data_IF_971137079852
#
_entry.id   IF_971137079852
#
_cell.length_a   1.000
_cell.length_b   1.000
_cell.length_c   1.000
_cell.angle_alpha   90.00
_cell.angle_beta   90.00
_cell.angle_gamma   90.00
#
_symmetry.space_group_name_H-M   'P 1'
#
loop_
_entity.id
_entity.type
_entity.pdbx_description
1 polymer ?
#
# COMPACT_ATOMS: atom_id res chain seq x y z
N UNK A 1 16.89 7.52 -20.77
CA UNK A 1 15.74 7.48 -20.16
C UNK A 1 15.19 6.39 -19.36
N UNK A 2 16.04 5.80 -19.48
CA UNK A 2 15.53 4.73 -18.33
C UNK A 2 16.35 4.33 -17.54
N UNK A 3 17.22 5.10 -17.01
CA UNK A 3 18.35 5.08 -15.44
C UNK A 3 16.80 5.84 -14.60
N UNK A 4 15.98 6.09 -14.41
CA UNK A 4 15.06 7.53 -13.97
C UNK A 4 14.03 5.94 -13.00
N UNK A 5 13.43 5.21 -14.20
CA UNK A 5 12.60 4.50 -13.37
C UNK A 5 13.34 3.26 -12.42
N UNK A 6 14.46 2.38 -12.98
CA UNK A 6 15.27 1.55 -12.32
C UNK A 6 15.69 2.33 -10.88
N UNK A 7 15.66 3.28 -11.03
CA UNK A 7 16.14 4.52 -9.57
C UNK A 7 15.28 4.31 -8.70
N UNK A 8 13.69 4.78 -9.13
CA UNK A 8 13.02 4.79 -8.30
C UNK A 8 12.43 3.57 -7.61
N UNK A 9 12.48 2.13 -8.62
CA UNK A 9 11.95 0.73 -8.47
C UNK A 9 13.11 0.60 -6.94
N UNK A 10 14.32 1.03 -7.27
CA UNK A 10 15.33 0.66 -5.95
C UNK A 10 14.87 1.40 -4.74
N UNK A 11 14.57 2.42 -4.80
CA UNK A 11 14.29 3.75 -3.65
C UNK A 11 13.03 2.95 -3.30
N UNK A 12 11.84 2.76 -3.92
CA UNK A 12 10.58 1.49 -2.99
C UNK A 12 10.50 0.58 -2.66
N UNK A 13 11.54 -0.34 -3.46
CA UNK A 13 12.03 -1.04 -2.59
C UNK A 13 13.00 -1.31 -1.33
N UNK A 14 13.85 -0.48 -1.27
CA UNK A 14 14.69 -0.75 -0.09
C UNK A 14 13.98 0.02 1.43
N UNK A 15 12.82 0.99 0.63
CA UNK A 15 12.28 1.08 1.85
C UNK A 15 11.30 0.61 2.62
N UNK A 16 10.62 -0.53 1.41
CA UNK A 16 9.74 -1.62 1.96
C UNK A 16 10.44 -2.30 2.44
N UNK A 17 11.73 -2.56 2.19
CA UNK A 17 12.73 -4.05 2.64
C UNK A 17 13.29 -3.11 3.92
N UNK A 18 13.53 -1.96 4.51
CA UNK A 18 13.73 -1.30 5.71
C UNK A 18 12.67 -1.46 6.63
N UNK A 19 11.16 -1.10 6.39
CA UNK A 19 10.03 -1.65 6.94
C UNK A 19 10.06 -3.19 7.58
N UNK A 20 10.54 -3.66 6.48
CA UNK A 20 10.06 -5.26 6.45
C UNK A 20 11.24 -5.58 7.74
N UNK A 21 12.44 -5.52 7.40
CA UNK A 21 13.48 -5.85 8.24
C UNK A 21 13.81 -5.20 9.68
N UNK A 22 13.71 -4.13 9.82
CA UNK A 22 13.96 -3.14 11.19
C UNK A 22 12.89 -3.44 12.19
N UNK A 23 11.44 -4.44 12.00
CA UNK A 23 10.53 -4.29 12.89
C UNK A 23 10.63 -2.96 13.39
N UNK A 24 9.62 -2.35 13.34
CA UNK A 24 9.32 -0.94 13.94
C UNK A 24 8.92 -1.08 14.88
N UNK A 25 7.72 -2.05 15.28
CA UNK A 25 6.84 -2.27 16.19
C UNK A 25 7.78 -1.39 17.76
N UNK A 26 9.44 -1.78 17.66
CA UNK A 26 9.98 -1.53 18.71
C UNK A 26 10.45 -0.46 19.33
N UNK A 27 10.28 0.29 18.27
CA UNK A 27 11.00 1.77 17.76
C UNK A 27 10.28 2.99 18.44
N UNK A 28 10.35 3.74 19.10
CA UNK A 28 9.32 4.61 19.73
C UNK A 28 9.34 5.79 19.18
N UNK A 29 10.13 6.13 17.86
CA UNK A 29 10.62 6.75 17.14
C UNK A 29 9.44 6.61 15.79
N UNK A 30 9.29 5.83 15.68
CA UNK A 30 8.25 5.16 14.20
C UNK A 30 6.13 5.52 15.11
N UNK A 31 6.57 6.36 13.64
CA UNK A 31 4.89 6.99 13.55
C UNK A 31 4.07 6.28 12.79
N UNK A 32 3.43 5.24 13.11
CA UNK A 32 2.25 4.44 11.79
C UNK A 32 1.30 5.44 10.99
N UNK A 33 0.62 6.46 11.62
CA UNK A 33 -0.04 7.33 11.15
C UNK A 33 0.86 8.56 9.78
N UNK A 34 2.31 8.04 10.16
CA UNK A 34 2.56 8.93 8.72
C UNK A 34 3.59 8.00 8.03
N UNK A 35 3.73 6.56 8.20
CA UNK A 35 4.05 5.68 7.57
C UNK A 35 2.74 5.00 6.40
N UNK A 36 1.83 4.90 6.74
CA UNK A 36 1.01 4.48 6.00
C UNK A 36 0.51 5.32 5.10
N UNK A 37 0.27 6.60 4.59
CA UNK A 37 0.47 7.63 3.86
C UNK A 37 1.72 7.40 2.71
N UNK A 38 2.78 7.18 3.53
CA UNK A 38 3.93 7.01 2.64
C UNK A 38 3.84 5.88 2.05
N UNK A 39 3.56 4.73 2.37
CA UNK A 39 3.51 3.32 1.75
C UNK A 39 2.39 2.99 0.50
N UNK A 40 1.10 4.09 0.65
CA UNK A 40 0.13 3.94 -0.14
C UNK A 40 0.88 5.05 -1.26
N UNK A 41 1.26 6.04 -1.10
CA UNK A 41 2.11 6.35 -2.20
C UNK A 41 2.68 6.03 -3.01
N UNK A 42 3.96 5.61 -2.40
CA UNK A 42 4.87 3.68 -3.24
C UNK A 42 3.97 3.27 -4.24
N UNK A 43 2.86 2.71 -3.39
CA UNK A 43 1.81 1.36 -4.48
C UNK A 43 1.47 3.00 -5.50
N UNK A 44 0.56 3.49 -5.57
CA UNK A 44 -0.14 4.81 -6.78
C UNK A 44 1.16 5.22 -7.66
N UNK A 45 2.87 5.24 -6.68
CA UNK A 45 4.07 5.53 -7.84
C UNK A 45 3.88 4.64 -8.74
N UNK A 46 3.97 3.32 -8.14
CA UNK A 46 4.34 2.27 -8.54
C UNK A 46 3.36 1.64 -9.92
N UNK A 47 1.96 1.82 -9.39
CA UNK A 47 0.91 1.34 -10.16
C UNK A 47 0.93 2.44 -11.51
N UNK A 48 1.37 3.99 -11.55
CA UNK A 48 1.51 4.87 -12.51
C UNK A 48 2.59 4.43 -13.20
N UNK A 49 3.96 3.75 -12.60
CA UNK A 49 4.96 3.39 -13.47
C UNK A 49 4.28 2.39 -14.43
N UNK A 50 3.96 1.49 -13.56
CA UNK A 50 3.48 0.13 -14.44
C UNK A 50 2.13 0.27 -15.89
N UNK A 51 1.57 1.27 -15.43
CA UNK A 51 0.23 1.97 -16.18
C UNK A 51 1.07 2.55 -17.58
N UNK A 52 1.47 3.98 -17.30
CA UNK A 52 2.36 4.97 -17.75
C UNK A 52 3.64 3.98 -18.83
N UNK A 53 4.63 3.38 -18.26
CA UNK A 53 5.62 2.77 -19.05
C UNK A 53 5.46 1.03 -19.14
N UNK A 54 4.09 0.69 -19.41
CA UNK A 54 4.24 -0.48 -19.84
C UNK A 54 4.70 -1.75 -20.80
N UNK A 55 4.87 -0.64 -21.64
CA UNK A 55 5.80 -0.82 -23.44
C UNK A 55 6.93 -0.73 -23.53
N UNK A 56 7.55 0.22 -22.32
CA UNK A 56 8.90 -0.07 -22.51
C UNK A 56 9.60 -0.32 -21.31
N UNK A 57 9.09 -1.18 -20.37
CA UNK A 57 9.19 -1.81 -19.18
C UNK A 57 10.22 -3.14 -19.89
N UNK A 58 10.98 -3.71 -19.41
CA UNK A 58 11.70 -4.92 -19.58
C UNK A 58 11.67 -5.68 -18.64
N UNK A 59 11.55 -7.33 -19.07
CA UNK A 59 11.14 -8.74 -17.61
C UNK A 59 11.83 -7.80 -16.54
N UNK A 60 13.54 -7.28 -16.68
CA UNK A 60 13.75 -7.48 -14.51
C UNK A 60 12.95 -6.46 -14.01
N UNK A 61 12.35 -5.20 -14.65
CA UNK A 61 12.01 -4.38 -14.64
C UNK A 61 10.72 -4.71 -13.75
N UNK A 62 9.79 -5.68 -14.68
CA UNK A 62 8.43 -6.22 -14.24
C UNK A 62 8.74 -7.34 -13.07
N UNK A 63 9.49 -8.25 -13.01
CA UNK A 63 9.68 -8.54 -12.14
C UNK A 63 10.28 -7.70 -10.38
N UNK A 64 10.80 -6.67 -11.01
CA UNK A 64 10.88 -5.83 -9.64
C UNK A 64 9.99 -5.31 -9.02
N UNK A 65 9.10 -4.54 -10.25
CA UNK A 65 7.71 -3.89 -9.66
C UNK A 65 7.16 -5.13 -9.30
N UNK A 66 6.67 -6.78 -9.44
CA UNK A 66 6.35 -7.62 -8.72
C UNK A 66 6.83 -7.81 -7.52
N UNK A 67 7.53 -7.74 -7.19
CA UNK A 67 8.31 -8.06 -5.60
C UNK A 67 7.77 -6.94 -4.80
N UNK A 68 8.07 -5.35 -5.42
CA UNK A 68 7.74 -4.34 -4.14
C UNK A 68 5.82 -4.47 -4.64
N UNK A 69 5.10 -4.82 -5.60
CA UNK A 69 3.65 -5.04 -5.09
C UNK A 69 3.63 -6.00 -3.82
N UNK A 70 4.60 -7.19 -3.52
CA UNK A 70 4.27 -8.47 -2.94
C UNK A 70 4.44 -7.93 -1.48
N UNK A 71 5.83 -6.97 -1.27
CA UNK A 71 6.13 -6.04 -0.39
C UNK A 71 5.33 -5.40 0.45
N UNK A 72 5.16 -4.34 -0.36
CA UNK A 72 3.89 -3.59 0.12
C UNK A 72 2.97 -4.07 0.65
N UNK A 73 2.12 -5.48 -0.11
CA UNK A 73 1.09 -6.11 0.42
C UNK A 73 1.34 -6.37 2.16
N UNK A 74 2.65 -7.59 2.28
CA UNK A 74 3.58 -7.63 3.18
C UNK A 74 3.19 -6.77 4.23
N UNK A 75 3.63 -5.12 4.17
CA UNK A 75 3.92 -4.15 4.89
C UNK A 75 2.77 -3.91 5.51
N UNK A 76 1.24 -3.80 4.48
CA UNK A 76 0.09 -3.28 4.98
C UNK A 76 -0.25 -4.68 5.82
N UNK A 77 -0.07 -5.94 5.77
CA UNK A 77 -0.86 -7.10 6.37
C UNK A 77 0.06 -7.08 8.31
N UNK A 78 1.36 -6.76 8.05
CA UNK A 78 1.79 -7.19 9.46
C UNK A 78 1.93 -5.55 9.98
N UNK A 79 1.80 -4.42 9.43
CA UNK A 79 1.29 -3.38 10.04
C UNK A 79 0.04 -2.79 9.89
N UNK A 80 -0.45 -4.08 10.16
CA UNK A 80 -2.14 -3.54 10.34
C UNK A 80 -2.78 -2.66 9.89
N UNK A 81 -2.57 -2.28 8.39
CA UNK A 81 -3.22 -0.89 8.12
C UNK A 81 -4.65 -0.75 7.82
N UNK A 82 -4.77 0.33 8.00
CA UNK A 82 -6.30 0.88 8.25
C UNK A 82 -7.01 0.51 6.63
N UNK A 83 -7.84 -0.67 6.50
CA UNK A 83 -8.63 -0.88 5.37
C UNK A 83 -10.02 -0.46 5.88
N UNK A 84 -10.60 1.13 5.96
CA UNK A 84 -11.68 0.91 5.70
C UNK A 84 -13.20 0.04 5.65
N UNK A 85 -12.50 -0.67 4.18
CA UNK A 85 -13.69 -1.69 3.89
C UNK A 85 -13.40 -3.06 4.45
N UNK A 86 -12.58 -3.39 5.63
CA UNK A 86 -12.68 -4.57 6.19
C UNK A 86 -13.02 -3.92 7.55
N UNK A 87 -13.11 -2.60 7.97
CA UNK A 87 -14.15 -2.05 9.43
C UNK A 87 -14.85 -2.30 9.15
N UNK A 88 -16.10 -1.21 8.08
CA UNK A 88 -16.88 -1.00 7.62
C UNK A 88 -17.53 -2.81 7.82
N UNK A 89 -16.93 -3.54 6.81
CA UNK A 89 -17.51 -5.10 7.40
C UNK A 89 -17.11 -5.88 8.62
N UNK A 90 -16.80 -5.76 9.81
CA UNK A 90 -16.59 -6.11 11.08
C UNK A 90 -17.92 -5.53 11.30
N UNK A 91 -17.81 -3.82 11.58
CA UNK A 91 -18.92 -2.91 11.94
C UNK A 91 -20.52 -2.76 11.38
N UNK A 92 -20.09 -3.92 10.10
CA UNK A 92 -21.52 -3.96 9.96
C UNK A 92 -21.98 -4.86 8.80
N UNK A 93 -21.86 -6.44 10.09
CA UNK A 93 -21.37 -8.25 9.12
C UNK A 93 -23.01 -8.11 8.32
N UNK A 94 -24.16 -7.95 8.55
CA UNK A 94 -25.23 -7.72 7.88
C UNK A 94 -25.14 -6.32 6.97
N UNK A 95 -24.77 -6.04 6.58
CA UNK A 95 -24.50 -4.60 5.95
C UNK A 95 -24.96 -3.22 6.49
N UNK A 96 -25.30 -2.07 6.28
CA UNK A 96 -25.61 -0.92 7.14
C UNK A 96 -27.24 -1.15 7.38
N UNK A 97 -27.40 -1.17 8.88
CA UNK A 97 -29.27 -1.03 9.13
C UNK A 97 -29.09 -0.05 8.56
N UNK A 98 -30.34 0.04 7.51
CA UNK A 98 -31.06 1.05 6.95
C UNK A 98 -32.35 1.26 7.61
N UNK A 99 -32.01 1.30 9.23
CA UNK A 99 -33.35 2.04 9.69
C UNK A 99 -33.70 2.78 9.00
N UNK A 100 -34.64 2.39 8.21
CA UNK A 100 -36.00 2.92 7.17
C UNK A 100 -36.62 4.07 8.56
N UNK A 101 -36.02 5.22 8.69
CA UNK A 101 -36.42 6.08 9.05
C UNK A 101 -37.67 6.67 8.90
N UNK A 102 -38.80 6.22 9.18
CA UNK A 102 -40.27 6.17 9.22
C UNK A 102 -40.83 7.06 10.27
N UNK A 103 -40.01 8.11 9.68
CA UNK A 103 -40.66 10.18 9.92
C UNK A 103 -41.89 10.51 8.73
N UNK A 104 -43.09 9.45 9.14
CA UNK A 104 -44.00 10.32 8.28
C UNK A 104 -44.36 10.76 9.18
N UNK A 105 -44.53 12.46 9.41
CA UNK A 105 -45.39 13.87 9.60
C UNK A 105 -45.81 14.26 8.58
#
# INVERSE_FOLDING_TARGET
MNKTIKEQLDKMENRLDEALDNDFFNDPEFDLDDFQPEVCSIERELNEILEFNREHLQFPELEQICSIQKKIKQVKDEYEFYDPEYERSVMFPNGEDEEEDDFAF
#
